data_IF_214547057043
#
_entry.id   IF_214547057043
#
_cell.length_a   1.000
_cell.length_b   1.000
_cell.length_c   1.000
_cell.angle_alpha   90.00
_cell.angle_beta   90.00
_cell.angle_gamma   90.00
#
_symmetry.space_group_name_H-M   'P 1'
#
loop_
_entity.id
_entity.type
_entity.pdbx_description
1 polymer ?
#
# COMPACT_ATOMS: atom_id res chain seq x y z
N UNK A 1 -9.39 5.91 -14.19
CA UNK A 1 -8.97 5.63 -12.59
C UNK A 1 -9.50 4.33 -12.17
N UNK A 2 -8.28 3.64 -12.06
CA UNK A 2 -8.80 1.93 -11.11
C UNK A 2 -7.72 1.73 -10.48
N UNK A 3 -8.10 0.73 -9.26
CA UNK A 3 -8.06 0.91 -8.24
C UNK A 3 -8.11 -1.29 -8.32
N UNK A 4 -6.78 -1.76 -7.87
CA UNK A 4 -6.39 -2.67 -7.37
C UNK A 4 -5.78 -2.82 -5.89
N UNK A 5 -6.56 -4.17 -5.59
CA UNK A 5 -6.09 -4.72 -4.02
C UNK A 5 -5.54 -6.24 -4.42
N UNK A 6 -4.65 -6.74 -3.67
CA UNK A 6 -3.57 -7.60 -3.40
C UNK A 6 -3.89 -7.59 -1.88
N UNK A 7 -3.86 -9.05 -1.57
CA UNK A 7 -3.61 -9.64 -0.14
C UNK A 7 -2.94 -10.72 0.45
N UNK A 8 -2.31 -10.37 0.73
CA UNK A 8 -0.41 -11.38 1.73
C UNK A 8 -1.34 -11.71 3.16
N UNK A 9 -0.47 -13.02 2.91
CA UNK A 9 -0.72 -13.51 4.44
C UNK A 9 0.07 -13.49 5.89
N UNK A 10 0.77 -12.12 5.70
CA UNK A 10 1.90 -12.21 6.37
C UNK A 10 1.89 -10.74 7.38
N UNK A 11 1.23 -10.34 8.66
CA UNK A 11 1.36 -9.47 9.02
C UNK A 11 1.04 -9.46 10.60
N UNK A 12 1.08 -8.07 11.33
CA UNK A 12 1.53 -7.78 12.67
C UNK A 12 0.33 -8.05 13.22
N UNK A 13 0.58 -7.73 14.99
CA UNK A 13 -1.14 -8.24 15.73
C UNK A 13 -1.47 -6.66 15.97
N UNK A 14 -2.99 -7.01 15.23
CA UNK A 14 -3.56 -5.50 15.62
C UNK A 14 -3.56 -5.47 17.37
N UNK A 15 -2.98 -4.15 17.27
CA UNK A 15 -3.33 -3.22 18.59
C UNK A 15 -4.69 -3.00 19.54
N UNK A 16 -5.66 -3.11 18.32
CA UNK A 16 -7.26 -3.04 18.42
C UNK A 16 -7.96 -4.34 19.02
N UNK A 17 -7.51 -5.40 18.63
CA UNK A 17 -8.58 -6.52 19.17
C UNK A 17 -7.70 -7.83 19.31
N UNK A 18 -5.85 -8.02 18.78
CA UNK A 18 -4.79 -8.80 19.20
C UNK A 18 -5.02 -9.68 18.39
N UNK A 19 -5.90 -9.16 16.65
CA UNK A 19 -5.97 -10.89 16.20
C UNK A 19 -4.88 -10.11 14.77
N UNK A 20 -4.51 -11.54 14.19
CA UNK A 20 -3.35 -11.36 13.25
C UNK A 20 -3.89 -10.01 12.07
N UNK A 21 -3.01 -9.27 11.66
CA UNK A 21 -3.15 -8.38 10.35
C UNK A 21 -2.88 -9.37 9.42
N UNK A 22 -3.61 -8.57 7.98
CA UNK A 22 -3.32 -9.08 6.68
C UNK A 22 -2.21 -8.00 5.97
N UNK A 23 -1.35 -8.31 5.08
CA UNK A 23 -0.90 -7.09 4.15
C UNK A 23 -1.91 -6.78 3.33
N UNK A 24 -2.33 -5.67 2.79
CA UNK A 24 -3.28 -5.46 1.98
C UNK A 24 -1.77 -4.61 1.07
N UNK A 25 -2.27 -4.38 -0.26
CA UNK A 25 -1.59 -3.39 -1.06
C UNK A 25 -2.80 -2.94 -2.09
N UNK A 26 -2.87 -1.90 -1.81
CA UNK A 26 -3.50 -0.83 -2.73
C UNK A 26 -2.97 -0.16 -3.81
N UNK A 27 -3.15 -0.17 -5.15
CA UNK A 27 -2.69 0.31 -6.24
C UNK A 27 -3.51 1.24 -6.86
N UNK A 28 -3.47 2.41 -7.13
CA UNK A 28 -4.11 3.40 -7.52
C UNK A 28 -2.90 3.75 -9.09
N UNK A 29 -3.61 3.69 -9.86
CA UNK A 29 -3.26 4.16 -11.46
C UNK A 29 -4.38 5.74 -12.10
N UNK A 30 -3.10 6.80 -12.12
CA UNK A 30 -3.57 8.26 -12.80
C UNK A 30 -2.92 7.87 -13.67
N UNK A 31 -2.79 9.11 -14.86
CA UNK A 31 -2.47 9.16 -16.07
C UNK A 31 -0.82 9.28 -16.25
N UNK A 32 -0.44 8.34 -15.95
CA UNK A 32 1.60 8.60 -16.17
C UNK A 32 2.00 8.22 -14.51
N UNK A 33 1.20 7.85 -13.69
CA UNK A 33 1.85 7.63 -12.24
C UNK A 33 0.64 6.53 -11.77
N UNK A 34 1.68 5.27 -11.34
CA UNK A 34 0.86 4.72 -9.88
C UNK A 34 1.45 4.85 -8.86
N UNK A 35 0.53 5.16 -7.78
CA UNK A 35 0.67 5.19 -6.36
C UNK A 35 0.47 3.48 -5.85
N UNK A 36 1.53 3.06 -5.33
CA UNK A 36 1.19 1.99 -4.28
C UNK A 36 1.39 2.25 -3.14
N UNK A 37 0.27 1.62 -2.07
CA UNK A 37 0.73 1.41 -0.80
C UNK A 37 0.16 0.54 -0.26
N UNK A 38 1.22 0.17 0.80
CA UNK A 38 1.31 -0.97 1.04
C UNK A 38 0.46 -0.38 2.95
N UNK A 39 -0.14 -1.74 3.50
CA UNK A 39 -0.86 -1.22 4.72
C UNK A 39 -1.25 -2.77 5.40
N UNK A 40 -1.50 -2.69 6.78
CA UNK A 40 -2.03 -3.99 7.48
C UNK A 40 -3.24 -3.24 7.44
N UNK A 41 -4.00 -4.32 7.40
CA UNK A 41 -5.54 -4.42 7.70
C UNK A 41 -6.12 -5.10 8.55
N UNK A 42 -6.64 -5.06 9.30
CA UNK A 42 -7.74 -6.14 10.43
C UNK A 42 -8.69 -5.75 9.82
N UNK A 43 -9.54 -7.17 10.52
CA UNK A 43 -10.81 -7.50 10.16
C UNK A 43 -11.90 -6.57 11.20
N UNK A 44 -11.19 -6.22 12.42
CA UNK A 44 -11.66 -5.39 13.07
C UNK A 44 -11.88 -3.70 12.53
N UNK A 45 -11.94 -3.31 11.31
CA UNK A 45 -11.83 -2.31 10.44
C UNK A 45 -10.13 -1.46 10.87
N UNK A 46 -9.39 -2.07 11.83
CA UNK A 46 -8.11 -1.23 12.17
C UNK A 46 -7.40 -0.86 10.62
N UNK A 47 -6.56 -0.11 10.32
CA UNK A 47 -5.80 -0.08 9.74
C UNK A 47 -3.81 0.50 9.77
N UNK A 48 -3.25 0.31 9.05
CA UNK A 48 -1.74 1.21 9.20
C UNK A 48 -0.86 0.82 8.04
N UNK A 49 -0.67 2.07 7.68
CA UNK A 49 -0.34 2.35 6.44
C UNK A 49 1.09 2.13 6.78
N UNK A 50 1.80 1.32 6.00
CA UNK A 50 3.54 1.05 6.21
C UNK A 50 4.05 1.69 5.27
N UNK A 51 3.90 1.98 4.14
CA UNK A 51 4.75 2.43 3.10
C UNK A 51 3.92 3.01 1.93
N UNK A 52 4.60 3.94 1.10
CA UNK A 52 3.65 4.69 -0.21
C UNK A 52 4.91 5.00 -1.38
N UNK A 53 4.66 4.76 -2.52
CA UNK A 53 5.50 4.37 -3.59
C UNK A 53 4.60 4.92 -4.22
N UNK A 54 5.74 6.04 -5.20
CA UNK A 54 4.85 6.66 -5.91
C UNK A 54 6.10 6.44 -7.62
N UNK A 55 5.10 5.23 -8.71
CA UNK A 55 5.88 4.62 -9.59
C UNK A 55 5.81 5.35 -11.28
N UNK A 56 6.38 6.43 -11.88
CA UNK A 56 5.99 6.77 -13.07
C UNK A 56 7.30 6.50 -13.73
N UNK A 57 6.57 6.45 -15.51
CA UNK A 57 7.47 6.43 -16.81
C UNK A 57 7.56 7.54 -17.72
N UNK A 58 9.25 8.01 -17.20
CA UNK A 58 9.91 9.24 -18.37
C UNK A 58 10.35 9.19 -18.81
N UNK A 59 10.77 9.40 -20.21
CA UNK A 59 11.96 9.19 -21.17
C UNK A 59 12.90 7.76 -21.29
N UNK A 60 11.27 7.14 -21.19
CA UNK A 60 11.76 5.26 -20.98
C UNK A 60 12.33 4.63 -19.56
N UNK A 61 12.70 5.84 -18.76
CA UNK A 61 13.24 5.09 -17.52
C UNK A 61 11.47 5.21 -16.65
N UNK A 62 12.17 4.51 -15.26
CA UNK A 62 11.21 3.86 -14.40
C UNK A 62 11.30 4.73 -13.76
N UNK A 63 10.93 5.59 -12.93
CA UNK A 63 11.26 6.37 -11.58
C UNK A 63 10.18 5.91 -10.31
N UNK A 64 11.15 5.39 -8.85
CA UNK A 64 10.21 5.11 -7.74
C UNK A 64 10.56 6.11 -6.83
N UNK A 65 9.32 6.52 -6.10
CA UNK A 65 9.87 7.65 -5.03
C UNK A 65 8.63 6.92 -4.05
N UNK A 66 10.19 6.96 -2.73
CA UNK A 66 9.02 6.83 -1.40
C UNK A 66 8.40 7.66 -0.71
N UNK A 67 7.43 7.64 -0.11
CA UNK A 67 6.83 8.95 0.71
C UNK A 67 7.54 8.59 1.54
N UNK A 68 8.30 10.23 2.05
CA UNK A 68 9.14 10.22 3.40
C UNK A 68 7.64 10.40 4.80
N UNK A 69 7.36 9.67 5.35
CA UNK A 69 6.65 9.73 6.61
C UNK A 69 7.37 11.33 7.74
N UNK A 70 7.59 12.38 7.69
CA UNK A 70 7.29 13.34 8.58
C UNK A 70 7.45 12.77 10.13
#
# INVERSE_FOLDING_TARGET
>A
MSIQTQIGREGIVCPRCGRKTELLIETYTTDGMRKVTYLYRCVCKWKKEIETLYISKRDGKIYIQKEKKT
#
